data_IF_060909810496
#
_entry.id   IF_060909810496
#
_cell.length_a   1.000
_cell.length_b   1.000
_cell.length_c   1.000
_cell.angle_alpha   90.00
_cell.angle_beta   90.00
_cell.angle_gamma   90.00
#
_symmetry.space_group_name_H-M   'P 1'
#
loop_
_entity.id
_entity.type
_entity.pdbx_description
1 polymer ?
#
# COMPACT_ATOMS: atom_id res chain seq x y z
N UNK A 1 -15.41 0.61 22.29
CA UNK A 1 -15.45 1.06 20.81
C UNK A 1 -15.52 2.47 20.81
N UNK A 2 -14.36 3.16 19.80
CA UNK A 2 -14.42 4.69 20.06
C UNK A 2 -15.40 4.82 18.73
N UNK A 3 -16.08 5.73 19.06
CA UNK A 3 -17.07 5.76 18.19
C UNK A 3 -16.68 6.55 17.11
N UNK A 4 -16.59 6.06 15.81
CA UNK A 4 -16.27 7.15 14.57
C UNK A 4 -16.94 7.57 14.71
N UNK A 5 -16.81 9.23 14.65
CA UNK A 5 -17.41 10.14 14.01
C UNK A 5 -17.37 10.61 12.65
N UNK A 6 -18.89 11.03 12.06
CA UNK A 6 -18.53 11.10 10.69
C UNK A 6 -17.53 12.66 10.45
N UNK A 7 -17.17 13.02 9.03
CA UNK A 7 -16.90 13.98 8.99
C UNK A 7 -17.26 15.52 9.23
N UNK A 8 -18.68 14.94 8.76
CA UNK A 8 -19.42 16.39 9.35
C UNK A 8 -20.07 16.18 10.52
N UNK A 9 -19.51 15.98 11.34
CA UNK A 9 -20.21 15.74 12.77
C UNK A 9 -19.01 16.23 13.87
N UNK A 10 -17.92 16.49 13.47
CA UNK A 10 -16.58 17.10 13.86
C UNK A 10 -16.57 18.34 14.18
N UNK A 11 -16.52 19.07 14.92
CA UNK A 11 -17.04 20.76 15.14
C UNK A 11 -15.48 21.35 15.40
N UNK A 12 -14.78 20.52 16.00
CA UNK A 12 -13.21 21.64 16.06
C UNK A 12 -12.26 20.36 15.25
N UNK A 13 -11.24 21.60 14.78
CA UNK A 13 -9.58 20.77 13.98
C UNK A 13 -9.20 19.39 14.52
N UNK A 14 -9.36 19.47 16.47
CA UNK A 14 -8.82 18.68 17.41
C UNK A 14 -9.59 17.30 16.96
N UNK A 15 -11.23 17.30 16.56
CA UNK A 15 -11.86 16.33 16.20
C UNK A 15 -11.29 15.33 15.13
N UNK A 16 -10.82 16.33 14.09
CA UNK A 16 -10.62 16.07 13.19
C UNK A 16 -9.49 15.42 12.99
N UNK A 17 -8.53 16.23 13.34
CA UNK A 17 -6.75 15.47 14.15
C UNK A 17 -7.35 14.13 14.48
N UNK A 18 -8.26 13.74 15.41
CA UNK A 18 -8.38 12.71 15.94
C UNK A 18 -8.99 11.27 14.77
N UNK A 19 -9.56 11.76 14.20
CA UNK A 19 -10.06 10.82 12.98
C UNK A 19 -8.87 10.48 12.32
N UNK A 20 -8.04 11.11 11.66
CA UNK A 20 -7.00 11.42 10.66
C UNK A 20 -6.22 10.02 11.57
N UNK A 21 -5.64 10.81 12.81
CA UNK A 21 -4.71 9.95 13.18
C UNK A 21 -4.89 8.19 13.15
N UNK A 22 -6.15 8.14 13.64
CA UNK A 22 -7.04 6.95 13.75
C UNK A 22 -7.40 5.90 12.23
N UNK A 23 -7.17 6.97 11.43
CA UNK A 23 -7.22 6.14 9.79
C UNK A 23 -5.94 5.86 9.72
N UNK A 24 -4.73 7.15 10.06
CA UNK A 24 -3.49 6.57 9.55
C UNK A 24 -3.08 5.25 10.45
N UNK A 25 -3.50 5.08 11.61
CA UNK A 25 -3.13 3.81 12.73
C UNK A 25 -3.65 3.09 11.66
N UNK A 26 -4.59 2.54 11.09
CA UNK A 26 -5.76 1.77 10.17
C UNK A 26 -5.17 1.52 9.18
N UNK A 27 -4.59 2.51 8.13
CA UNK A 27 -3.94 2.40 7.03
C UNK A 27 -2.01 1.95 7.07
N UNK A 28 -2.03 2.29 8.83
CA UNK A 28 -0.62 1.57 9.00
C UNK A 28 -0.42 0.11 9.19
N UNK A 29 -1.58 -0.49 9.71
CA UNK A 29 -2.00 -1.57 10.07
C UNK A 29 -2.14 -2.99 9.05
N UNK A 30 -2.91 -2.50 8.04
CA UNK A 30 -3.16 -2.58 6.34
C UNK A 30 -1.98 -2.87 5.48
N UNK A 31 -1.20 -1.50 6.03
CA UNK A 31 0.27 -1.81 5.05
C UNK A 31 1.26 -2.70 6.02
N UNK A 32 1.08 -2.64 7.27
CA UNK A 32 2.37 -3.97 7.58
C UNK A 32 1.53 -5.22 7.06
N UNK A 33 0.17 -5.76 6.89
CA UNK A 33 -0.56 -6.70 6.35
C UNK A 33 0.25 -7.22 4.71
N UNK A 34 -0.08 -5.89 4.15
CA UNK A 34 0.29 -6.07 3.02
C UNK A 34 1.36 -6.56 2.62
N UNK A 35 2.92 -5.92 3.82
CA UNK A 35 4.21 -6.48 3.29
C UNK A 35 4.61 -7.25 3.89
N UNK A 36 4.02 -8.37 4.65
CA UNK A 36 3.98 -9.54 5.00
C UNK A 36 3.87 -10.58 3.53
N UNK A 37 2.98 -10.28 3.39
CA UNK A 37 2.41 -10.85 1.69
C UNK A 37 3.81 -10.52 0.34
N UNK A 38 4.08 -9.50 0.64
CA UNK A 38 5.58 -9.45 -0.43
C UNK A 38 6.74 -9.75 0.37
N UNK A 39 7.27 -10.11 1.36
CA UNK A 39 7.81 -10.45 2.05
C UNK A 39 7.57 -12.16 1.80
N UNK A 40 6.34 -12.46 1.78
CA UNK A 40 6.00 -14.26 0.93
C UNK A 40 6.24 -14.32 -0.16
N UNK A 41 5.88 -13.50 -0.75
CA UNK A 41 6.21 -13.30 -2.17
C UNK A 41 8.11 -13.36 -2.66
N UNK A 42 8.67 -12.60 -1.91
CA UNK A 42 10.20 -12.55 -2.10
C UNK A 42 10.95 -13.79 -1.64
N UNK A 43 10.04 -14.87 -0.89
CA UNK A 43 10.34 -15.95 -0.29
C UNK A 43 10.28 -16.86 -1.62
N UNK A 44 8.82 -16.92 -2.41
CA UNK A 44 8.78 -17.77 -3.40
C UNK A 44 9.57 -17.92 -4.62
N UNK A 45 9.55 -15.70 -4.72
CA UNK A 45 10.45 -15.79 -5.97
C UNK A 45 11.70 -16.33 -5.85
N UNK A 46 12.93 -16.81 -7.19
CA UNK A 46 14.09 -16.99 -6.90
C UNK A 46 14.90 -16.79 -7.58
N UNK A 47 14.55 -15.71 -8.57
CA UNK A 47 15.72 -14.79 -9.06
C UNK A 47 15.32 -13.17 -8.73
N UNK A 48 16.06 -12.63 -8.97
CA UNK A 48 15.46 -11.08 -8.97
C UNK A 48 14.74 -10.13 -9.72
N UNK A 49 15.22 -10.66 -10.93
CA UNK A 49 14.47 -10.23 -11.86
C UNK A 49 12.99 -10.56 -12.14
N UNK A 50 12.74 -11.72 -11.14
CA UNK A 50 11.07 -11.89 -10.78
C UNK A 50 10.76 -10.86 -9.92
N UNK A 51 10.98 -9.85 -9.24
CA UNK A 51 10.40 -8.64 -8.53
C UNK A 51 9.89 -7.64 -8.80
N UNK A 52 10.20 -7.66 -10.45
CA UNK A 52 9.89 -6.36 -11.41
C UNK A 52 8.99 -6.94 -12.94
N UNK A 53 7.68 -7.09 -12.81
CA UNK A 53 6.49 -7.73 -13.62
C UNK A 53 5.79 -6.40 -14.24
N UNK A 54 6.35 -5.68 -15.08
CA UNK A 54 5.24 -4.74 -15.69
C UNK A 54 4.12 -4.61 -16.28
N UNK A 55 3.35 -6.35 -16.31
CA UNK A 55 2.27 -6.57 -16.48
C UNK A 55 1.49 -6.77 -15.32
N UNK A 56 2.03 -7.17 -14.40
CA UNK A 56 1.01 -7.22 -13.01
C UNK A 56 1.19 -5.96 -12.21
N UNK A 57 1.90 -5.23 -12.40
CA UNK A 57 2.22 -3.72 -11.99
C UNK A 57 1.16 -2.52 -12.83
N UNK A 58 0.87 -2.87 -13.62
CA UNK A 58 -0.08 -1.82 -14.27
C UNK A 58 -1.42 -2.56 -14.68
N UNK A 59 -1.53 -4.29 -14.03
CA UNK A 59 -2.27 -4.50 -13.63
C UNK A 59 -3.20 -4.64 -12.13
N UNK A 60 -2.10 -4.50 -11.44
CA UNK A 60 -2.66 -3.34 -9.95
C UNK A 60 -2.97 -2.21 -10.15
N UNK A 61 -2.17 -1.19 -10.67
CA UNK A 61 -2.79 0.12 -11.01
C UNK A 61 -4.26 0.66 -12.02
N UNK A 62 -4.37 -0.11 -12.65
CA UNK A 62 -5.46 -0.01 -13.29
C UNK A 62 -6.76 -0.35 -12.48
N UNK A 63 -6.59 -1.87 -11.32
CA UNK A 63 -7.44 -1.53 -10.42
C UNK A 63 -8.00 -0.60 -9.46
N UNK A 64 -6.53 -0.10 -8.98
CA UNK A 64 -6.59 0.99 -8.03
C UNK A 64 -7.26 2.16 -8.78
N UNK A 65 -6.84 2.74 -10.21
CA UNK A 65 -7.75 4.01 -10.54
C UNK A 65 -8.74 3.64 -10.58
N UNK A 66 -9.34 2.33 -11.24
CA UNK A 66 -11.02 2.18 -10.98
C UNK A 66 -11.64 1.98 -9.94
N UNK A 67 -10.61 1.44 -8.71
CA UNK A 67 -11.36 2.02 -7.32
C UNK A 67 -11.35 3.26 -6.94
N UNK A 68 -10.38 4.04 -7.51
CA UNK A 68 -10.39 5.32 -6.66
C UNK A 68 -11.73 6.12 -7.09
N UNK A 69 -11.81 5.93 -8.38
CA UNK A 69 -13.30 6.70 -9.11
C UNK A 69 -14.18 6.22 -8.53
N UNK A 70 -14.27 5.17 -7.93
CA UNK A 70 -15.54 4.90 -7.40
C UNK A 70 -15.87 5.30 -5.93
N UNK A 71 -14.53 5.58 -5.31
CA UNK A 71 -14.61 6.27 -3.82
C UNK A 71 -14.34 7.79 -4.02
N UNK A 72 -14.91 8.85 -5.17
CA UNK A 72 -13.99 9.80 -5.45
C UNK A 72 -12.97 10.30 -4.95
N UNK A 73 -12.56 9.44 -5.08
CA UNK A 73 -10.74 10.23 -4.77
C UNK A 73 -10.37 9.99 -6.36
N UNK A 74 -9.40 11.20 -6.56
CA UNK A 74 -8.37 11.46 -7.47
C UNK A 74 -7.39 10.40 -8.26
N UNK A 75 -7.77 9.49 -9.46
CA UNK A 75 -7.11 8.56 -9.49
C UNK A 75 -5.50 8.27 -9.70
N UNK A 76 -5.17 9.83 -10.14
CA UNK A 76 -3.38 10.04 -10.54
C UNK A 76 -3.16 10.14 -9.32
N UNK A 77 -3.57 10.37 -7.90
CA UNK A 77 -3.32 10.80 -6.69
C UNK A 77 -3.11 9.10 -6.57
N UNK A 78 -4.05 8.71 -6.25
CA UNK A 78 -4.05 6.93 -5.80
C UNK A 78 -2.99 6.19 -6.52
N UNK A 79 -2.89 6.79 -8.04
CA UNK A 79 -1.32 5.87 -8.94
C UNK A 79 0.12 6.02 -8.50
N UNK A 80 0.13 7.84 -7.76
CA UNK A 80 1.33 7.64 -7.62
C UNK A 80 1.38 7.25 -5.71
N UNK A 81 0.82 7.28 -5.11
CA UNK A 81 0.67 6.24 -4.16
C UNK A 81 1.14 4.97 -4.00
N UNK A 82 0.45 4.27 -4.97
CA UNK A 82 0.73 2.82 -5.03
C UNK A 82 1.96 2.53 -5.82
N UNK A 83 2.50 3.11 -6.81
CA UNK A 83 3.28 3.27 -7.63
C UNK A 83 4.90 3.46 -6.78
N UNK A 84 4.68 4.14 -6.02
CA UNK A 84 5.52 4.41 -4.98
C UNK A 84 6.01 3.02 -4.24
N UNK A 85 4.76 2.84 -3.85
CA UNK A 85 4.63 1.50 -2.88
C UNK A 85 5.12 0.37 -3.52
N UNK A 86 4.92 0.10 -4.72
CA UNK A 86 5.61 -1.32 -5.58
C UNK A 86 6.68 -1.28 -5.96
N UNK A 87 7.35 -0.33 -6.05
CA UNK A 87 8.88 -0.01 -6.00
C UNK A 87 9.89 0.00 -4.87
N UNK A 88 9.27 0.56 -3.81
CA UNK A 88 9.67 0.09 -2.58
C UNK A 88 9.73 -1.62 -2.45
N UNK A 89 8.57 -2.19 -3.05
CA UNK A 89 8.29 -3.87 -2.61
C UNK A 89 9.17 -4.89 -3.49
N UNK A 90 9.40 -4.33 -4.84
CA UNK A 90 10.38 -4.75 -6.03
C UNK A 90 11.69 -4.43 -5.11
N UNK A 91 12.53 -3.58 -4.42
CA UNK A 91 13.16 -3.38 -3.96
C UNK A 91 14.17 -4.16 -2.70
N UNK A 92 12.63 -4.21 -1.96
CA UNK A 92 13.00 -4.81 -0.70
C UNK A 92 13.23 -6.50 -1.12
N UNK A 93 12.15 -7.11 -2.20
CA UNK A 93 11.91 -8.43 -2.40
C UNK A 93 13.26 -9.02 -3.36
N UNK A 94 14.08 -7.74 -4.40
CA UNK A 94 15.25 -7.97 -4.61
C UNK A 94 16.25 -7.98 -3.55
N UNK A 95 16.49 -7.31 -2.81
CA UNK A 95 17.39 -7.85 -1.36
C UNK A 95 17.36 -8.76 -0.88
N UNK A 96 15.82 -9.48 -0.59
CA UNK A 96 15.88 -10.53 0.22
C UNK A 96 16.39 -11.73 -0.58
N UNK A 97 16.12 -11.95 -2.27
CA UNK A 97 16.52 -12.53 -3.09
C UNK A 97 17.57 -12.91 -3.01
N UNK A 98 18.58 -11.79 -3.32
CA UNK A 98 19.76 -11.82 -3.51
C UNK A 98 20.37 -12.29 -1.98
N UNK A 99 20.40 -11.98 -1.02
CA UNK A 99 20.95 -12.44 0.31
C UNK A 99 20.61 -13.93 0.47
N UNK A 100 19.52 -14.58 0.16
CA UNK A 100 19.56 -16.03 0.23
C UNK A 100 20.34 -16.61 -0.75
N UNK A 101 20.74 -16.01 -1.96
CA UNK A 101 21.69 -16.72 -3.22
C UNK A 101 22.95 -16.45 -2.65
N UNK A 102 23.84 -15.70 -1.83
CA UNK A 102 24.67 -15.52 -1.45
C UNK A 102 25.34 -16.79 -0.20
N UNK A 103 24.55 -17.03 0.74
CA UNK A 103 24.37 -18.25 1.26
C UNK A 103 24.35 -19.56 0.67
#
# INVERSE_FOLDING_TARGET
MTTQAAPADCQTKDDVRAEIDRIDGLLLNLFAERHRYVTRMAEIKTDPHEARDPARIEAVIGKIRERSLALDLDEDQAELVWRTLIDWNINYEKGIIAARRRG
#
